data_IF_735299190887
#
_entry.id   IF_735299190887
#
_cell.length_a   1.000
_cell.length_b   1.000
_cell.length_c   1.000
_cell.angle_alpha   90.00
_cell.angle_beta   90.00
_cell.angle_gamma   90.00
#
_symmetry.space_group_name_H-M   'P 1'
#
loop_
_entity.id
_entity.type
_entity.pdbx_description
1 polymer ?
#
# COMPACT_ATOMS: atom_id res chain seq x y z
N UNK A 1 40.84 4.50 -16.90
CA UNK A 1 39.39 4.69 -15.66
C UNK A 1 38.62 5.63 -15.67
N UNK A 2 37.80 5.61 -17.03
CA UNK A 2 36.75 6.87 -17.27
C UNK A 2 35.41 6.25 -18.05
N UNK A 3 35.09 4.98 -18.03
CA UNK A 3 33.94 4.50 -19.07
C UNK A 3 32.66 4.96 -18.21
N UNK A 4 32.48 5.10 -16.64
CA UNK A 4 31.52 5.31 -16.29
C UNK A 4 30.82 7.49 -16.23
N UNK A 5 31.79 8.08 -16.76
CA UNK A 5 31.59 9.06 -17.48
C UNK A 5 31.18 9.63 -18.78
N UNK A 6 30.71 8.63 -19.59
CA UNK A 6 29.73 8.85 -20.70
C UNK A 6 28.38 9.39 -20.45
N UNK A 7 28.27 10.30 -21.17
CA UNK A 7 26.33 10.56 -20.97
C UNK A 7 25.55 9.37 -21.47
N UNK A 8 25.93 8.71 -22.23
CA UNK A 8 25.22 7.42 -22.80
C UNK A 8 25.39 6.14 -21.69
N UNK A 9 26.18 6.08 -20.90
CA UNK A 9 26.34 5.12 -19.87
C UNK A 9 25.46 5.30 -19.00
N UNK A 10 25.51 6.88 -18.68
CA UNK A 10 24.47 7.62 -17.18
C UNK A 10 23.25 7.43 -17.73
N UNK A 11 22.65 7.65 -18.77
CA UNK A 11 21.71 7.62 -19.75
C UNK A 11 20.97 6.23 -19.37
N UNK A 12 21.26 5.07 -20.09
CA UNK A 12 21.17 3.87 -19.77
C UNK A 12 20.94 3.16 -18.04
N UNK A 13 21.56 3.71 -17.36
CA UNK A 13 21.67 3.34 -15.86
C UNK A 13 20.18 4.19 -15.25
N UNK A 14 20.20 5.01 -15.85
CA UNK A 14 18.89 6.31 -15.24
C UNK A 14 17.11 5.23 -15.69
N UNK A 15 17.78 4.86 -17.06
CA UNK A 15 16.35 4.50 -17.48
C UNK A 15 15.98 2.78 -17.07
N UNK A 16 17.41 2.35 -16.73
CA UNK A 16 17.22 1.07 -15.98
C UNK A 16 16.60 1.27 -14.63
N UNK A 17 16.99 2.34 -14.09
CA UNK A 17 16.49 1.98 -12.63
C UNK A 17 15.18 2.99 -12.01
N UNK A 18 14.41 3.73 -13.45
CA UNK A 18 12.93 4.29 -13.39
C UNK A 18 12.30 3.07 -13.90
N UNK A 19 12.87 1.99 -14.45
CA UNK A 19 12.24 1.15 -14.73
C UNK A 19 11.66 -0.18 -13.90
N UNK A 20 12.96 -0.86 -13.06
CA UNK A 20 13.10 -1.24 -11.61
C UNK A 20 12.38 -0.57 -10.71
N UNK A 21 11.76 0.91 -10.65
CA UNK A 21 11.30 1.62 -9.62
C UNK A 21 9.49 1.51 -9.57
N UNK A 22 9.61 1.30 -10.98
CA UNK A 22 8.17 1.05 -11.47
C UNK A 22 7.76 -0.03 -11.34
N UNK A 23 8.39 -1.20 -11.42
CA UNK A 23 8.12 -2.48 -11.20
C UNK A 23 8.17 -2.90 -10.13
N UNK A 24 8.38 -2.05 -8.93
CA UNK A 24 9.17 -2.40 -7.10
C UNK A 24 7.75 -1.85 -7.19
N UNK A 25 7.41 -0.74 -7.07
CA UNK A 25 6.40 0.24 -6.65
C UNK A 25 4.80 -0.68 -6.94
N UNK A 26 4.89 -1.14 -8.33
CA UNK A 26 3.37 -1.51 -9.10
C UNK A 26 3.36 -2.71 -7.90
N UNK A 27 4.29 -3.75 -7.49
CA UNK A 27 4.63 -5.00 -6.29
C UNK A 27 3.86 -4.63 -5.06
N UNK A 28 4.98 -3.39 -4.73
CA UNK A 28 4.45 -3.11 -3.36
C UNK A 28 3.18 -2.47 -3.56
N UNK A 29 2.57 -1.42 -4.51
CA UNK A 29 1.26 -1.19 -4.45
C UNK A 29 0.01 -2.48 -4.20
N UNK A 30 0.29 -3.45 -4.81
CA UNK A 30 -0.54 -4.83 -5.18
C UNK A 30 -0.52 -5.41 -3.63
N UNK A 31 0.70 -5.48 -3.41
CA UNK A 31 1.30 -6.17 -1.76
C UNK A 31 0.21 -5.27 -0.74
N UNK A 32 0.34 -3.95 -0.63
CA UNK A 32 -0.37 -2.95 0.29
C UNK A 32 -1.86 -3.27 0.36
N UNK A 33 -2.49 -3.53 -1.19
CA UNK A 33 -3.87 -3.20 -1.16
C UNK A 33 -4.42 -4.37 -0.34
N UNK A 34 -3.57 -5.79 -0.83
CA UNK A 34 -4.30 -7.03 0.01
C UNK A 34 -4.01 -6.79 1.11
N UNK A 35 -3.07 -6.52 1.37
CA UNK A 35 -3.00 -6.00 3.33
C UNK A 35 -4.01 -5.30 3.89
N UNK A 36 -4.50 -4.36 3.34
CA UNK A 36 -5.87 -3.39 3.27
C UNK A 36 -6.74 -4.00 3.69
N UNK A 37 -7.20 -4.77 2.46
CA UNK A 37 -8.35 -5.72 2.27
C UNK A 37 -8.52 -6.90 3.80
N UNK A 38 -7.18 -7.61 3.80
CA UNK A 38 -7.02 -8.51 4.80
C UNK A 38 -7.58 -7.84 5.93
N UNK A 39 -6.60 -6.49 5.95
CA UNK A 39 -6.87 -5.96 7.68
C UNK A 39 -8.17 -5.76 8.19
N UNK A 40 -9.18 -5.25 7.07
CA UNK A 40 -10.68 -4.80 6.79
C UNK A 40 -11.36 -5.69 6.81
N UNK A 41 -11.17 -7.21 6.51
CA UNK A 41 -11.71 -8.13 6.91
C UNK A 41 -11.86 -8.73 8.10
N UNK A 42 -10.69 -8.85 8.72
CA UNK A 42 -10.06 -9.22 10.04
C UNK A 42 -11.01 -8.64 11.59
N UNK A 43 -10.70 -7.32 10.90
CA UNK A 43 -11.47 -5.88 11.49
C UNK A 43 -13.19 -6.33 11.85
N UNK A 44 -13.80 -6.45 10.83
CA UNK A 44 -15.13 -7.15 10.89
C UNK A 44 -15.32 -8.29 11.48
N UNK A 45 -14.44 -8.96 11.30
CA UNK A 45 -14.74 -10.45 12.11
C UNK A 45 -14.45 -10.14 13.62
N UNK A 46 -13.03 -9.61 13.95
CA UNK A 46 -13.26 -9.14 15.54
C UNK A 46 -14.18 -8.13 16.28
N UNK A 47 -15.31 -7.46 15.43
CA UNK A 47 -15.70 -6.94 15.54
C UNK A 47 -17.49 -7.66 15.39
N UNK A 48 -17.23 -9.02 14.96
CA UNK A 48 -18.53 -9.89 14.77
C UNK A 48 -18.34 -10.73 15.80
N UNK A 49 -17.27 -11.18 16.38
CA UNK A 49 -16.75 -12.00 17.42
C UNK A 49 -16.87 -11.30 19.01
N UNK A 50 -16.43 -9.98 19.19
CA UNK A 50 -17.02 -9.41 20.19
C UNK A 50 -18.58 -9.13 20.66
N UNK A 51 -18.91 -8.65 19.51
CA UNK A 51 -20.52 -8.61 19.75
C UNK A 51 -21.36 -9.77 19.98
N UNK A 52 -20.95 -11.29 19.37
CA UNK A 52 -20.97 -12.61 20.27
C UNK A 52 -20.92 -12.64 21.32
N UNK A 53 -19.30 -12.26 21.65
CA UNK A 53 -19.05 -12.40 23.18
C UNK A 53 -19.53 -11.68 24.21
N UNK A 54 -20.16 -10.55 23.74
CA UNK A 54 -21.07 -9.36 24.73
C UNK A 54 -22.90 -10.03 24.83
N UNK A 55 -22.94 -10.49 23.85
CA UNK A 55 -24.40 -11.51 23.90
C UNK A 55 -24.10 -12.29 24.81
N UNK A 56 -23.31 -13.46 25.31
CA UNK A 56 -22.78 -14.37 25.59
C UNK A 56 -22.31 -14.22 27.21
N UNK A 57 -21.61 -12.89 27.62
CA UNK A 57 -21.69 -12.06 28.51
C UNK A 57 -22.59 -11.28 28.95
N UNK A 58 -24.28 -11.17 28.23
CA UNK A 58 -24.86 -10.19 28.55
C UNK A 58 -25.65 -9.82 30.37
N UNK A 59 -25.47 -10.98 31.08
CA UNK A 59 -25.70 -11.10 32.36
C UNK A 59 -24.45 -10.61 33.05
N UNK A 60 -23.21 -10.85 32.90
CA UNK A 60 -21.87 -10.25 33.60
C UNK A 60 -21.38 -8.84 33.07
N UNK A 61 -22.56 -8.11 32.07
CA UNK A 61 -22.08 -6.90 32.08
C UNK A 61 -21.44 -6.94 30.67
N UNK A 62 -21.16 -7.60 30.03
CA UNK A 62 -20.06 -7.60 28.89
C UNK A 62 -18.55 -8.25 28.79
N UNK A 63 -17.93 -8.26 28.00
CA UNK A 63 -16.42 -8.10 27.55
C UNK A 63 -16.01 -7.25 28.98
N UNK A 64 -16.56 -5.82 28.39
CA UNK A 64 -15.89 -4.64 28.87
C UNK A 64 -15.98 -4.81 30.82
N UNK A 65 -16.48 -5.08 31.21
CA UNK A 65 -17.27 -5.59 32.92
C UNK A 65 -16.40 -6.43 33.39
N UNK A 66 -16.39 -7.78 32.11
CA UNK A 66 -15.79 -9.05 32.43
C UNK A 66 -14.59 -8.68 32.84
N UNK A 67 -13.80 -8.06 32.04
CA UNK A 67 -11.97 -7.90 32.01
C UNK A 67 -11.64 -6.89 32.29
N UNK A 68 -12.34 -5.87 32.96
CA UNK A 68 -12.40 -4.56 33.79
C UNK A 68 -10.84 -3.63 33.37
N UNK A 69 -11.24 -3.92 31.90
CA UNK A 69 -10.10 -3.21 31.17
C UNK A 69 -10.58 -1.59 30.89
N UNK A 70 -9.69 -1.05 30.69
CA UNK A 70 -9.68 0.49 30.26
C UNK A 70 -9.77 1.03 28.58
N UNK A 71 -9.31 -0.31 28.13
CA UNK A 71 -9.14 -0.57 26.63
C UNK A 71 -9.92 -0.96 25.99
N UNK A 72 -11.32 -1.61 26.86
CA UNK A 72 -12.13 -2.63 26.13
C UNK A 72 -13.17 -1.94 25.07
N UNK A 73 -13.05 -0.72 25.21
CA UNK A 73 -14.03 0.35 24.48
C UNK A 73 -13.18 1.46 23.27
N UNK A 74 -11.90 0.65 22.82
CA UNK A 74 -11.06 0.78 21.93
C UNK A 74 -11.57 0.84 20.52
N UNK A 75 -12.15 0.87 19.71
CA UNK A 75 -12.17 0.98 18.26
C UNK A 75 -11.27 0.77 17.69
N UNK A 76 -11.16 -0.43 16.74
CA UNK A 76 -10.07 -0.59 15.56
C UNK A 76 -10.52 0.67 15.10
N UNK A 77 -9.12 1.46 14.19
CA UNK A 77 -9.36 2.38 13.12
C UNK A 77 -9.50 1.87 12.25
N UNK A 78 -10.22 2.40 10.94
CA UNK A 78 -10.41 2.27 9.64
C UNK A 78 -9.57 2.54 8.69
N UNK A 79 -8.50 2.85 8.38
CA UNK A 79 -7.71 2.98 7.51
C UNK A 79 -7.65 2.88 6.08
N UNK A 80 -8.35 1.68 5.83
CA UNK A 80 -8.30 1.03 4.32
C UNK A 80 -8.12 2.07 2.87
N UNK A 81 -9.25 3.11 3.28
CA UNK A 81 -9.67 4.08 2.38
C UNK A 81 -8.49 5.14 2.23
N UNK A 82 -7.92 5.30 3.40
CA UNK A 82 -6.45 5.81 3.26
C UNK A 82 -5.44 5.20 2.52
N UNK A 83 -4.96 3.89 3.00
CA UNK A 83 -4.06 2.91 2.39
C UNK A 83 -4.58 3.02 0.69
N UNK A 84 -5.76 2.56 0.03
CA UNK A 84 -6.04 2.42 -1.00
C UNK A 84 -5.53 3.69 -1.86
N UNK A 85 -6.01 5.18 -1.46
CA UNK A 85 -5.74 6.69 -1.99
C UNK A 85 -4.58 6.41 -1.90
N UNK A 86 -3.07 6.53 -0.90
CA UNK A 86 -1.87 6.34 -0.86
C UNK A 86 -1.27 5.32 -1.92
N UNK A 87 -1.64 4.28 -2.34
CA UNK A 87 -1.38 2.99 -3.49
C UNK A 87 -1.85 3.85 -4.61
N UNK A 88 -2.96 4.13 -4.88
CA UNK A 88 -3.18 4.81 -6.08
C UNK A 88 -2.16 5.98 -6.61
N UNK A 89 -1.88 6.79 -5.48
CA UNK A 89 -1.24 7.89 -5.77
C UNK A 89 0.39 7.32 -6.02
N UNK A 90 0.83 6.41 -5.38
CA UNK A 90 2.29 5.63 -5.56
C UNK A 90 2.07 5.15 -7.28
N UNK A 91 1.23 4.03 -7.32
CA UNK A 91 0.62 3.66 -8.37
C UNK A 91 0.89 5.01 -9.81
N UNK A 92 0.22 6.22 -9.55
CA UNK A 92 0.23 6.87 -10.44
C UNK A 92 1.88 7.81 -10.73
N UNK A 93 2.46 8.34 -9.48
CA UNK A 93 3.53 8.63 -9.21
C UNK A 93 4.87 7.73 -10.09
N UNK A 94 4.97 6.31 -10.19
CA UNK A 94 5.41 5.23 -10.13
C UNK A 94 5.47 4.81 -12.42
N UNK A 95 4.54 5.87 -12.80
CA UNK A 95 4.31 5.20 -13.86
C UNK A 95 4.51 6.50 -15.01
N UNK A 96 5.73 5.80 -15.32
CA UNK A 96 6.68 6.26 -16.74
C UNK A 96 6.09 6.08 -18.29
N UNK A 97 5.46 6.84 -18.29
CA UNK A 97 4.58 6.83 -20.29
C UNK A 97 6.10 6.34 -21.18
N UNK A 98 6.30 5.07 -22.03
CA UNK A 98 6.64 5.18 -23.42
C UNK A 98 6.89 5.88 -23.96
N UNK A 99 8.33 6.52 -24.13
CA UNK A 99 9.26 7.63 -24.62
C UNK A 99 9.50 6.50 -25.99
N UNK A 100 8.66 7.13 -26.98
CA UNK A 100 8.81 7.58 -28.45
C UNK A 100 10.22 8.20 -28.44
N UNK A 101 11.33 7.56 -28.95
CA UNK A 101 12.69 8.59 -29.45
C UNK A 101 12.18 9.00 -30.86
N UNK A 102 11.60 9.93 -31.40
CA UNK A 102 12.04 10.15 -32.85
C UNK A 102 13.37 10.56 -33.63
N UNK A 103 13.60 9.83 -34.40
CA UNK A 103 15.01 10.22 -34.68
C UNK A 103 15.31 11.38 -35.18
N UNK A 104 16.01 11.97 -35.09
CA UNK A 104 16.43 13.68 -35.43
C UNK A 104 17.19 13.73 -36.58
N UNK A 105 17.01 12.60 -37.50
CA UNK A 105 17.84 12.30 -38.88
C UNK A 105 16.90 12.64 -39.58
N UNK A 106 16.83 14.32 -40.06
CA UNK A 106 16.34 14.89 -41.47
C UNK A 106 16.01 15.95 -41.27
N UNK A 107 16.82 16.78 -42.24
CA UNK A 107 17.21 17.99 -42.41
C UNK A 107 18.45 18.95 -41.77
N UNK A 108 19.92 18.61 -42.35
CA UNK A 108 19.90 19.54 -44.14
C UNK A 108 20.97 18.09 -44.55
#
# INVERSE_FOLDING_TARGET
MWAYRTPMYMLNRIIHLQALVEIITNQTSLALDLLSAQSHQMRTMIYQNRLSIDYLLAEEGGVCTKFNSSECSTEIGDHSKTIKNIISNIRKLAHVPVRKWTSIVEKD
#
